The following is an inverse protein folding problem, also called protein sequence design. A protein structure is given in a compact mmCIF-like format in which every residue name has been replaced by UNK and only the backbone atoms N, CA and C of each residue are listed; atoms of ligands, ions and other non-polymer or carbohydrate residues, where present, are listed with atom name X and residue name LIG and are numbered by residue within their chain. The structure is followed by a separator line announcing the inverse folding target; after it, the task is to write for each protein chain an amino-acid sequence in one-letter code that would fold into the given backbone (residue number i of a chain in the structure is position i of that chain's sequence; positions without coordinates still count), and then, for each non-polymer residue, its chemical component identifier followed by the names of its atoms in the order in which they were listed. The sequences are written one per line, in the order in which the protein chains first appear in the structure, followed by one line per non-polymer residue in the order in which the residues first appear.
data_IF_704935547853
#
_entry.id   IF_704935547853
#
_cell.length_a   1.000
_cell.length_b   1.000
_cell.length_c   1.000
_cell.angle_alpha   90.00
_cell.angle_beta   90.00
_cell.angle_gamma   90.00
#
_symmetry.space_group_name_H-M   'P 1'
#
loop_
_entity.id
_entity.type
_entity.pdbx_description
1 polymer ?
#
# COMPACT_ATOMS: atom_id res chain seq x y z
N UNK A 1 51.12 56.88 -44.67
CA UNK A 1 51.94 56.20 -43.54
C UNK A 1 51.37 54.42 -43.97
N UNK A 2 52.30 53.47 -44.41
CA UNK A 2 51.90 52.22 -45.24
C UNK A 2 51.27 50.97 -43.61
N UNK A 3 50.22 50.13 -44.46
CA UNK A 3 50.11 48.84 -44.08
C UNK A 3 51.03 48.48 -42.82
N UNK A 4 50.22 47.03 -42.33
CA UNK A 4 50.46 45.72 -42.27
C UNK A 4 50.35 45.11 -40.79
N UNK A 5 49.96 44.27 -40.24
CA UNK A 5 49.02 42.96 -40.73
C UNK A 5 49.26 42.08 -39.44
N UNK A 6 48.10 40.88 -39.74
CA UNK A 6 48.19 39.66 -38.89
C UNK A 6 47.41 39.29 -37.19
N UNK A 7 46.71 38.18 -37.93
CA UNK A 7 45.84 37.08 -36.99
C UNK A 7 47.22 36.21 -35.91
N UNK A 8 47.08 35.48 -35.47
CA UNK A 8 46.45 34.49 -35.25
C UNK A 8 45.87 33.57 -34.44
N UNK A 9 45.18 32.46 -34.44
CA UNK A 9 44.26 31.31 -34.05
C UNK A 9 45.49 30.76 -33.21
N UNK A 10 44.75 29.85 -32.11
CA UNK A 10 44.94 28.41 -31.27
C UNK A 10 43.96 28.79 -30.21
N UNK A 11 43.95 27.45 -29.28
CA UNK A 11 43.74 25.90 -29.99
C UNK A 11 43.54 25.35 -28.95
N UNK A 12 41.95 24.24 -28.96
CA UNK A 12 42.18 23.28 -27.98
C UNK A 12 42.19 22.45 -26.67
N UNK A 13 41.41 22.30 -26.02
CA UNK A 13 41.86 21.29 -24.92
C UNK A 13 40.34 20.82 -25.24
N UNK A 14 39.86 19.52 -25.54
CA UNK A 14 38.49 18.97 -25.17
C UNK A 14 38.97 17.78 -23.56
N UNK A 15 38.22 18.32 -22.98
CA UNK A 15 38.03 17.44 -21.54
C UNK A 15 37.73 16.00 -22.09
N UNK A 16 38.07 14.99 -22.49
CA UNK A 16 38.23 13.94 -21.53
C UNK A 16 36.98 13.15 -20.97
N UNK A 17 36.51 11.68 -21.32
CA UNK A 17 35.96 10.96 -21.10
C UNK A 17 35.78 10.83 -19.51
N UNK A 18 34.09 10.60 -19.47
CA UNK A 18 33.65 9.94 -18.13
C UNK A 18 32.51 9.33 -18.45
N UNK A 19 32.64 8.07 -18.72
CA UNK A 19 31.29 7.02 -19.02
C UNK A 19 31.18 6.83 -17.14
N UNK A 20 29.92 6.86 -16.86
CA UNK A 20 28.61 6.19 -16.19
C UNK A 20 27.40 7.45 -15.63
N UNK A 21 26.67 7.25 -16.11
CA UNK A 21 25.53 7.67 -15.29
C UNK A 21 24.24 6.51 -15.61
N UNK A 22 23.98 5.48 -14.72
CA UNK A 22 22.86 5.28 -14.42
C UNK A 22 21.82 4.41 -15.46
N UNK A 23 22.25 2.97 -15.50
CA UNK A 23 21.01 2.07 -16.39
C UNK A 23 19.71 2.42 -15.42
N UNK A 24 18.86 2.82 -16.86
CA UNK A 24 17.63 2.67 -17.09
C UNK A 24 17.22 1.82 -16.28
N UNK A 25 16.31 1.70 -15.23
CA UNK A 25 15.65 0.43 -14.33
C UNK A 25 14.41 1.15 -14.51
N UNK A 26 14.17 1.12 -15.75
CA UNK A 26 12.66 1.01 -16.61
C UNK A 26 11.67 -0.31 -15.88
N UNK A 27 11.35 0.07 -14.39
CA UNK A 27 10.75 -1.20 -14.17
C UNK A 27 9.84 -0.77 -13.23
N UNK A 28 8.81 0.20 -14.11
CA UNK A 28 7.72 0.48 -13.47
C UNK A 28 6.26 0.70 -14.32
N UNK A 29 6.38 0.28 -15.13
CA UNK A 29 5.38 -0.25 -15.95
C UNK A 29 3.84 -0.60 -15.47
N UNK A 30 3.95 -1.17 -14.32
CA UNK A 30 3.05 -1.94 -13.19
C UNK A 30 2.85 -1.02 -11.85
N UNK A 31 2.30 0.24 -12.03
CA UNK A 31 1.96 0.35 -10.45
C UNK A 31 0.41 0.09 -10.78
N UNK A 32 0.38 -0.47 -10.03
CA UNK A 32 -1.49 -1.60 -10.28
C UNK A 32 -2.06 -0.76 -10.08
N UNK A 33 -3.53 -0.75 -10.50
CA UNK A 33 -4.58 -0.11 -10.80
C UNK A 33 -5.89 -0.26 -9.62
N UNK A 34 -4.54 0.30 -8.37
CA UNK A 34 -5.01 -0.07 -6.93
C UNK A 34 -5.99 1.53 -6.18
N UNK A 35 -6.69 1.69 -6.01
CA UNK A 35 -6.78 3.07 -4.82
C UNK A 35 -5.91 3.19 -3.95
N UNK A 36 -5.26 4.41 -3.93
CA UNK A 36 -4.19 4.76 -2.86
C UNK A 36 -5.01 5.54 -1.76
N UNK A 37 -4.33 5.14 -0.38
CA UNK A 37 -4.76 5.30 0.34
C UNK A 37 -5.35 7.11 0.71
N UNK A 38 -4.75 7.83 0.53
CA UNK A 38 -5.65 9.18 0.05
C UNK A 38 -6.95 9.40 -0.90
N UNK A 39 -7.21 8.19 -1.81
CA UNK A 39 -8.35 8.43 -2.38
C UNK A 39 -9.63 7.88 -1.76
N UNK A 40 -9.03 6.66 -1.07
CA UNK A 40 -9.78 5.75 -0.21
C UNK A 40 -10.34 6.07 1.00
N UNK A 41 -9.52 7.31 1.64
CA UNK A 41 -10.09 8.18 2.96
C UNK A 41 -11.48 9.23 1.71
N UNK A 42 -11.24 9.83 0.99
CA UNK A 42 -11.50 10.95 0.68
C UNK A 42 -13.18 10.16 -0.10
N UNK A 43 -13.02 8.83 -0.49
CA UNK A 43 -14.45 8.17 -1.20
C UNK A 43 -15.18 7.22 0.05
N UNK A 44 -14.27 6.99 1.32
CA UNK A 44 -15.39 6.16 2.27
C UNK A 44 -15.54 7.53 3.20
N UNK A 45 -15.28 8.83 3.63
CA UNK A 45 -15.43 10.42 4.49
C UNK A 45 -16.54 11.06 3.78
N UNK A 46 -16.74 10.98 2.42
CA UNK A 46 -18.00 11.39 1.69
C UNK A 46 -18.14 12.63 2.08
N UNK A 47 -17.15 13.47 1.72
CA UNK A 47 -16.98 14.71 1.61
C UNK A 47 -16.46 15.55 2.78
N UNK A 48 -16.44 14.47 3.89
CA UNK A 48 -15.91 15.35 5.19
C UNK A 48 -14.63 16.20 5.32
N UNK A 49 -14.48 16.97 6.34
CA UNK A 49 -13.53 17.73 6.65
C UNK A 49 -12.64 17.25 7.25
N UNK A 50 -11.34 17.55 6.86
CA UNK A 50 -10.23 16.64 7.82
C UNK A 50 -10.47 16.87 9.26
N UNK A 51 -10.84 17.82 9.74
CA UNK A 51 -11.32 18.12 11.26
C UNK A 51 -12.29 17.30 11.64
N UNK A 52 -13.86 16.63 10.97
CA UNK A 52 -14.39 16.08 11.00
C UNK A 52 -13.60 14.21 11.28
N UNK A 53 -13.06 14.24 10.22
CA UNK A 53 -12.49 12.85 10.04
C UNK A 53 -11.81 12.71 10.91
N UNK A 54 -11.28 13.62 11.55
CA UNK A 54 -10.01 13.34 12.85
C UNK A 54 -10.67 13.18 13.84
N UNK A 55 -11.72 13.89 14.15
CA UNK A 55 -13.09 13.99 15.59
C UNK A 55 -13.33 12.39 15.17
N UNK A 56 -14.46 12.08 14.40
CA UNK A 56 -14.48 10.58 14.40
C UNK A 56 -14.08 9.61 14.41
N UNK A 57 -12.68 9.36 14.47
CA UNK A 57 -11.48 8.66 14.64
C UNK A 57 -11.18 8.88 15.82
N UNK A 58 -10.67 10.23 16.18
CA UNK A 58 -10.40 10.23 17.71
C UNK A 58 -8.85 10.76 17.95
N UNK A 59 -8.44 11.12 16.89
CA UNK A 59 -6.81 11.64 16.66
C UNK A 59 -6.68 13.09 16.11
N UNK A 60 -5.65 13.42 16.26
CA UNK A 60 -5.34 14.98 15.73
C UNK A 60 -5.42 14.95 14.16
N UNK A 61 -5.55 16.13 13.77
CA UNK A 61 -6.21 16.60 12.46
C UNK A 61 -4.65 16.61 11.49
N UNK A 62 -3.66 17.04 12.14
CA UNK A 62 -2.33 16.98 11.49
C UNK A 62 -1.83 15.89 11.03
N UNK A 63 -2.53 14.78 11.72
CA UNK A 63 -2.20 13.62 10.59
C UNK A 63 -2.63 12.88 9.66
N UNK A 64 -4.49 13.29 9.68
CA UNK A 64 -4.98 12.99 8.78
C UNK A 64 -4.66 14.30 7.48
N UNK A 65 -4.79 15.50 8.23
CA UNK A 65 -3.89 16.33 6.78
C UNK A 65 -2.80 16.07 5.99
N UNK A 66 -1.70 15.32 6.78
CA UNK A 66 -0.63 14.67 5.99
C UNK A 66 -0.61 13.30 5.16
N UNK A 67 -2.16 12.81 5.80
CA UNK A 67 -2.46 11.47 4.71
C UNK A 67 -2.74 11.88 4.02
N UNK A 68 -3.83 12.53 3.34
CA UNK A 68 -4.34 13.07 2.72
C UNK A 68 -3.86 13.67 1.61
N UNK A 69 -2.46 14.34 1.69
CA UNK A 69 -1.45 14.88 0.99
C UNK A 69 -0.34 13.77 0.68
N UNK A 70 -0.14 12.61 1.27
CA UNK A 70 0.52 11.42 1.37
C UNK A 70 1.77 11.97 1.84
N UNK A 71 2.06 12.80 2.95
CA UNK A 71 3.29 12.96 3.26
C UNK A 71 3.72 12.08 4.42
N UNK A 72 2.31 11.53 4.68
CA UNK A 72 2.99 10.23 5.81
C UNK A 72 2.16 9.10 5.42
N UNK A 73 2.13 7.78 5.87
CA UNK A 73 0.99 6.94 6.12
C UNK A 73 0.60 6.46 7.70
N UNK A 74 -0.35 6.30 7.24
CA UNK A 74 -1.23 5.78 9.17
C UNK A 74 -0.54 4.31 9.32
N UNK A 75 0.01 4.30 10.62
CA UNK A 75 0.08 2.59 11.19
C UNK A 75 -0.94 2.16 10.55
N UNK A 76 -0.99 0.46 10.56
CA UNK A 76 -1.69 -0.28 10.43
C UNK A 76 -3.07 -0.88 11.37
N UNK A 77 -3.01 -0.47 12.75
CA UNK A 77 -4.03 -0.39 13.85
C UNK A 77 -4.66 1.03 13.34
N UNK A 78 -4.14 1.84 13.03
CA UNK A 78 -5.32 3.14 13.01
C UNK A 78 -6.05 2.78 11.60
N UNK A 79 -5.24 2.14 10.12
CA UNK A 79 -5.92 1.42 8.95
C UNK A 79 -7.22 0.97 9.48
N UNK A 80 -7.00 0.20 10.05
CA UNK A 80 -7.91 -0.67 10.68
C UNK A 80 -9.19 -0.14 10.86
N UNK A 81 -9.15 0.58 12.07
CA UNK A 81 -9.67 1.62 13.16
C UNK A 81 -10.75 2.29 12.00
N UNK A 82 -9.27 3.13 11.43
CA UNK A 82 -10.34 4.05 10.12
C UNK A 82 -11.31 2.95 9.73
N UNK A 83 -11.25 2.02 8.98
CA UNK A 83 -12.33 1.11 8.21
C UNK A 83 -13.48 0.69 9.07
N UNK A 84 -13.21 0.33 10.11
CA UNK A 84 -14.35 0.11 11.03
C UNK A 84 -15.07 1.48 11.25
N UNK A 85 -14.61 2.42 11.70
CA UNK A 85 -15.20 3.86 12.41
C UNK A 85 -16.49 4.15 10.73
N UNK A 86 -15.90 3.86 9.50
CA UNK A 86 -16.35 4.27 8.45
C UNK A 86 -17.67 2.92 8.19
N UNK A 87 -17.81 2.04 8.22
CA UNK A 87 -18.30 0.60 8.56
C UNK A 87 -17.71 -0.55 7.19
N UNK A 88 -16.51 -0.28 7.15
CA UNK A 88 -15.58 -0.69 5.74
C UNK A 88 -14.79 -2.13 6.23
N UNK A 89 -14.92 -2.96 4.97
CA UNK A 89 -14.03 -4.59 5.79
C UNK A 89 -12.26 -3.70 5.88
N UNK A 90 -11.28 -4.12 6.75
CA UNK A 90 -10.32 -3.94 7.52
C UNK A 90 -9.02 -3.98 6.12
N UNK A 91 -9.64 -4.79 5.14
CA UNK A 91 -8.94 -5.58 4.18
C UNK A 91 -8.44 -4.61 2.89
N UNK A 92 -9.98 -4.10 2.81
CA UNK A 92 -9.93 -2.63 1.51
C UNK A 92 -8.66 -2.00 1.78
N UNK A 93 -8.96 -1.04 3.40
CA UNK A 93 -8.02 -0.44 3.80
C UNK A 93 -6.67 -0.54 3.62
N UNK A 94 -6.45 -1.59 4.63
CA UNK A 94 -5.22 -2.09 4.61
C UNK A 94 -4.31 -2.53 3.04
N UNK A 95 -4.91 -2.89 1.87
CA UNK A 95 -4.84 -2.82 0.30
C UNK A 95 -4.33 -1.06 0.14
N UNK A 96 -5.05 -0.19 0.16
CA UNK A 96 -4.98 1.38 -0.23
C UNK A 96 -4.17 2.07 0.82
N UNK A 97 -3.92 1.04 1.61
CA UNK A 97 -2.39 1.55 2.87
C UNK A 97 -1.11 0.61 2.20
N UNK A 98 -1.19 0.00 1.27
CA UNK A 98 -0.11 -0.65 0.80
C UNK A 98 0.72 -1.81 2.06
N UNK A 99 -0.22 -2.22 2.97
CA UNK A 99 0.13 -3.09 4.01
C UNK A 99 -0.44 -4.50 3.52
N UNK A 100 -0.96 -4.63 2.77
CA UNK A 100 -1.49 -6.15 1.74
C UNK A 100 -1.13 -5.76 0.46
N UNK A 101 -1.11 -7.07 -0.71
CA UNK A 101 -0.71 -6.70 -1.97
C UNK A 101 -2.42 -7.18 -2.42
N UNK A 102 -3.21 -7.08 -3.71
CA UNK A 102 -3.99 -7.48 -4.08
C UNK A 102 -3.65 -9.16 -4.45
N UNK A 103 -2.57 -9.68 -4.48
CA UNK A 103 -3.16 -11.03 -4.91
C UNK A 103 -2.47 -11.92 -3.40
N UNK A 104 -2.31 -11.25 -2.18
CA UNK A 104 -2.72 -11.64 -0.63
C UNK A 104 -4.22 -11.86 -0.59
N UNK A 105 -4.72 -10.66 -0.97
CA UNK A 105 -6.64 -11.34 -0.71
C UNK A 105 -7.08 -12.33 -1.56
N UNK A 106 -6.78 -12.60 -3.01
CA UNK A 106 -7.13 -13.38 -3.48
C UNK A 106 -7.10 -14.97 -3.21
N UNK A 107 -5.81 -15.15 -2.03
CA UNK A 107 -5.74 -16.14 -1.30
C UNK A 107 -6.62 -16.93 -0.56
N UNK A 108 -7.09 -18.21 -0.28
CA UNK A 108 -8.11 -18.34 0.65
C UNK A 108 -7.48 -18.39 2.18
N UNK A 109 -8.43 -17.42 2.72
CA UNK A 109 -8.03 -17.31 4.02
C UNK A 109 -8.29 -18.13 5.02
N UNK A 110 -7.14 -19.30 5.56
CA UNK A 110 -7.28 -20.19 6.15
C UNK A 110 -7.34 -19.95 7.98
N UNK A 111 -8.70 -19.45 7.93
CA UNK A 111 -8.75 -19.84 9.81
C UNK A 111 -8.79 -21.38 10.22
N UNK A 112 -7.96 -21.79 11.15
CA UNK A 112 -7.95 -22.41 11.88
C UNK A 112 -8.42 -22.21 12.85
N UNK A 113 -9.96 -22.86 13.02
CA UNK A 113 -11.21 -23.01 13.76
C UNK A 113 -10.32 -23.66 15.31
N UNK A 114 -10.41 -23.18 16.44
CA UNK A 114 -9.97 -23.77 17.65
C UNK A 114 -10.70 -24.57 17.49
N UNK A 115 -10.25 -26.38 17.94
CA UNK A 115 -10.68 -27.01 17.95
C UNK A 115 -11.98 -27.29 19.36
N UNK A 116 -12.14 -26.06 20.12
CA UNK A 116 -12.56 -25.70 21.20
C UNK A 116 -13.90 -25.05 20.93
N UNK A 117 -14.07 -24.68 19.45
CA UNK A 117 -15.49 -23.93 19.12
C UNK A 117 -15.99 -24.95 18.18
N UNK A 118 -15.81 -26.26 18.24
CA UNK A 118 -16.75 -27.52 17.80
C UNK A 118 -17.95 -27.67 18.67
N UNK A 119 -19.34 -27.72 18.73
CA UNK A 119 -20.10 -28.22 20.12
C UNK A 119 -19.64 -29.66 20.17
N UNK A 120 -19.82 -30.43 21.15
CA UNK A 120 -19.68 -31.30 21.83
C UNK A 120 -20.51 -32.46 20.52
N UNK A 121 -21.87 -32.32 20.34
CA UNK A 121 -22.67 -32.79 19.03
C UNK A 121 -22.22 -32.91 17.88
N UNK A 122 -21.35 -32.11 17.46
CA UNK A 122 -20.26 -31.78 16.13
C UNK A 122 -19.47 -32.73 16.30
N UNK A 123 -18.60 -32.82 17.38
CA UNK A 123 -17.19 -33.77 17.66
C UNK A 123 -17.58 -34.82 17.98
N UNK A 124 -18.98 -35.19 18.22
CA UNK A 124 -19.63 -36.68 18.66
C UNK A 124 -19.74 -37.67 17.05
N UNK A 125 -20.32 -36.32 16.10
CA UNK A 125 -21.37 -36.56 15.04
C UNK A 125 -19.81 -37.04 13.90
N UNK A 126 -19.31 -36.31 13.93
CA UNK A 126 -17.70 -36.28 13.38
C UNK A 126 -17.24 -37.68 13.72
N UNK A 127 -16.80 -38.30 15.03
CA UNK A 127 -16.50 -39.01 15.37
C UNK A 127 -16.93 -40.55 15.14
N UNK A 128 -18.30 -40.36 15.08
CA UNK A 128 -18.68 -41.53 14.73
C UNK A 128 -19.04 -41.63 13.23
N UNK A 129 -18.99 -40.43 12.28
CA UNK A 129 -18.30 -40.48 10.79
C UNK A 129 -17.47 -41.15 10.64
N UNK A 130 -16.33 -40.85 11.21
CA UNK A 130 -14.58 -41.61 10.92
C UNK A 130 -14.77 -43.29 11.78
N UNK A 131 -15.27 -43.64 12.63
CA UNK A 131 -15.36 -44.69 12.84
C UNK A 131 -16.02 -45.59 11.69
N UNK A 132 -17.34 -45.02 11.23
CA UNK A 132 -18.43 -46.10 10.80
C UNK A 132 -17.49 -45.95 9.55
N UNK A 133 -17.28 -44.93 8.40
CA UNK A 133 -15.81 -45.23 7.62
C UNK A 133 -15.00 -46.07 7.37
N UNK A 134 -13.74 -46.37 8.91
CA UNK A 134 -13.07 -47.18 9.15
C UNK A 134 -13.42 -48.31 9.02
N UNK A 135 -14.78 -48.95 9.69
CA UNK A 135 -14.93 -50.02 9.48
C UNK A 135 -16.10 -50.70 8.12
N UNK A 136 -15.84 -50.01 7.10
CA UNK A 136 -16.38 -50.63 5.44
C UNK A 136 -15.35 -50.47 4.50
#
# INVERSE_FOLDING_TARGET
MRTVLSEPAATVGAGEDSVMTEQTIDGSGARSATETWPEYLRRISGGQTQAQIAERIGIGRLSVCNWLHGKTRPKAETVITVARVYGRPPVEALLAAQYLEPTEVEQPIEMKPSPRGITDADLAAEVHRRLTRMSG
#
